data_IF_140931645932
#
_entry.id   IF_140931645932
#
_cell.length_a   1.000
_cell.length_b   1.000
_cell.length_c   1.000
_cell.angle_alpha   90.00
_cell.angle_beta   90.00
_cell.angle_gamma   90.00
#
_symmetry.space_group_name_H-M   'P 1'
#
loop_
_entity.id
_entity.type
_entity.pdbx_description
1 polymer ?
#
# COMPACT_ATOMS: atom_id res chain seq x y z
N UNK A 1 -13.55 -6.18 14.39
CA UNK A 1 -12.50 -4.71 14.91
C UNK A 1 -12.67 -4.05 13.57
N UNK A 2 -12.83 -2.35 13.69
CA UNK A 2 -12.61 -1.50 12.44
C UNK A 2 -11.60 -1.44 11.32
N UNK A 3 -12.09 -1.55 10.53
CA UNK A 3 -10.83 -1.23 9.21
C UNK A 3 -10.70 -0.31 8.44
N UNK A 4 -9.71 0.28 8.30
CA UNK A 4 -9.36 1.71 7.28
C UNK A 4 -8.66 0.83 6.48
N UNK A 5 -8.73 1.59 5.18
CA UNK A 5 -7.89 1.44 4.10
C UNK A 5 -7.21 2.84 3.61
N UNK A 6 -5.93 2.64 3.10
CA UNK A 6 -5.22 3.88 2.52
C UNK A 6 -4.78 3.30 0.83
N UNK A 7 -5.46 4.53 -0.07
CA UNK A 7 -5.10 3.76 -0.90
C UNK A 7 -3.86 4.99 -1.69
N UNK A 8 -2.78 4.36 -1.83
CA UNK A 8 -1.92 5.32 -2.35
C UNK A 8 -1.66 5.86 -4.42
N UNK A 9 -2.53 6.79 -4.20
CA UNK A 9 -2.48 7.20 -6.11
C UNK A 9 -1.35 8.50 -6.36
N UNK A 10 -0.72 9.10 -5.59
CA UNK A 10 0.26 10.18 -5.51
C UNK A 10 1.34 10.17 -6.16
N UNK A 11 1.92 8.41 -6.72
CA UNK A 11 3.32 8.07 -7.67
C UNK A 11 3.21 8.88 -8.49
N UNK A 12 3.75 9.60 -9.49
CA UNK A 12 4.26 9.88 -10.75
C UNK A 12 4.48 8.74 -12.48
N UNK A 13 4.28 7.87 -11.69
CA UNK A 13 4.43 6.42 -12.48
C UNK A 13 5.11 6.86 -13.49
N UNK A 14 6.98 7.18 -13.55
CA UNK A 14 7.40 7.36 -14.52
C UNK A 14 7.65 6.55 -15.13
N UNK A 15 7.40 4.85 -14.66
CA UNK A 15 8.29 3.53 -15.71
C UNK A 15 7.22 3.88 -17.11
N UNK A 16 6.07 4.28 -16.75
CA UNK A 16 4.99 3.95 -18.03
C UNK A 16 5.20 4.91 -18.91
N UNK A 17 5.82 6.07 -19.01
CA UNK A 17 6.24 7.18 -20.16
C UNK A 17 4.81 7.58 -20.75
N UNK A 18 4.14 7.77 -19.70
CA UNK A 18 2.79 8.49 -20.06
C UNK A 18 2.43 9.75 -19.64
N UNK A 19 1.86 10.70 -20.01
CA UNK A 19 1.40 11.65 -19.78
C UNK A 19 0.11 12.08 -18.62
N UNK A 20 -0.25 10.56 -18.15
CA UNK A 20 -1.34 10.77 -17.12
C UNK A 20 -0.89 9.94 -15.79
N UNK A 21 -1.11 10.02 -14.75
CA UNK A 21 -0.86 9.36 -13.46
C UNK A 21 -1.29 8.13 -14.00
N UNK A 22 -0.24 7.25 -13.60
CA UNK A 22 -0.56 5.67 -13.71
C UNK A 22 -1.66 5.26 -13.22
N UNK A 23 -2.63 4.72 -11.92
CA UNK A 23 -3.59 5.53 -11.69
C UNK A 23 -5.05 5.56 -12.48
N UNK A 24 -5.04 6.26 -12.83
CA UNK A 24 -5.95 6.53 -14.32
C UNK A 24 -5.93 6.13 -15.49
N UNK A 25 -4.98 5.47 -15.58
CA UNK A 25 -4.86 4.31 -16.85
C UNK A 25 -6.31 3.41 -16.72
N UNK A 26 -6.73 3.13 -17.53
CA UNK A 26 -7.78 2.07 -17.63
C UNK A 26 -7.44 0.47 -18.09
N UNK A 27 -8.55 -0.14 -17.24
CA UNK A 27 -8.50 -1.48 -17.54
C UNK A 27 -10.02 -2.38 -17.80
N UNK A 28 -10.54 -2.69 -18.90
CA UNK A 28 -11.64 -3.16 -19.11
C UNK A 28 -12.57 -1.55 -18.76
N UNK A 29 -12.11 -0.63 -19.28
CA UNK A 29 -13.06 0.83 -19.28
C UNK A 29 -12.87 1.68 -18.21
N UNK A 30 -12.16 0.70 -16.93
CA UNK A 30 -12.57 1.48 -15.85
C UNK A 30 -10.89 1.37 -15.33
N UNK A 31 -10.76 3.52 -14.52
CA UNK A 31 -9.34 3.51 -14.03
C UNK A 31 -9.26 2.32 -13.06
N UNK A 32 -7.55 2.16 -12.93
CA UNK A 32 -6.91 1.10 -11.89
C UNK A 32 -7.44 1.65 -10.59
N UNK A 33 -7.03 2.70 -10.37
CA UNK A 33 -8.27 3.17 -8.76
C UNK A 33 -8.95 3.04 -8.10
N UNK A 34 -10.18 2.89 -9.41
CA UNK A 34 -11.69 2.57 -9.27
C UNK A 34 -11.92 1.10 -8.61
N UNK A 35 -11.21 0.10 -9.50
CA UNK A 35 -10.90 -1.10 -8.79
C UNK A 35 -10.34 -1.26 -7.18
N UNK A 36 -9.74 -0.33 -6.98
CA UNK A 36 -9.05 -0.66 -5.86
C UNK A 36 -9.88 -0.23 -4.77
N UNK A 37 -10.52 1.00 -4.93
CA UNK A 37 -11.64 1.71 -4.18
C UNK A 37 -12.84 0.36 -3.83
N UNK A 38 -13.15 0.45 -5.14
CA UNK A 38 -14.07 -0.97 -4.75
C UNK A 38 -14.57 -2.23 -4.25
N UNK A 39 -12.71 -2.85 -4.57
CA UNK A 39 -12.32 -3.58 -3.29
C UNK A 39 -12.15 -3.38 -1.78
N UNK A 40 -11.88 -2.04 -2.08
CA UNK A 40 -11.45 -1.59 -0.49
C UNK A 40 -12.98 -1.42 0.25
N UNK A 41 -13.82 -1.12 -0.71
CA UNK A 41 -15.95 -0.89 -0.43
C UNK A 41 -16.00 -1.98 0.19
N UNK A 42 -15.79 -2.97 -0.96
CA UNK A 42 -16.20 -4.37 -0.62
C UNK A 42 -15.75 -5.56 0.43
N UNK A 43 -14.90 -5.19 0.54
CA UNK A 43 -14.41 -5.43 1.67
C UNK A 43 -14.71 -5.32 2.63
N UNK A 44 -15.66 -4.59 3.43
CA UNK A 44 -16.45 -3.59 4.23
C UNK A 44 -15.56 -2.88 5.25
N UNK A 45 -14.26 -2.11 4.36
CA UNK A 45 -13.89 -1.19 5.65
C UNK A 45 -14.88 -0.24 5.80
N UNK A 46 -14.56 0.51 6.95
CA UNK A 46 -15.34 1.88 7.71
C UNK A 46 -14.57 2.44 7.48
N UNK A 47 -13.74 2.88 6.67
CA UNK A 47 -13.20 4.40 6.42
C UNK A 47 -12.58 3.85 5.31
N UNK A 48 -12.21 4.82 3.90
CA UNK A 48 -11.54 4.69 2.65
C UNK A 48 -10.88 6.30 2.51
N UNK A 49 -9.23 6.05 2.82
CA UNK A 49 -8.87 7.61 2.70
C UNK A 49 -7.44 7.00 0.77
N UNK A 50 -7.87 8.14 0.24
CA UNK A 50 -7.18 7.74 -0.97
C UNK A 50 -5.97 9.21 -0.70
N UNK A 51 -5.15 8.61 -0.91
CA UNK A 51 -3.57 9.73 -1.08
C UNK A 51 -3.55 10.12 -2.53
N UNK A 52 -3.42 11.60 -3.00
CA UNK A 52 -3.23 11.63 -4.13
C UNK A 52 -2.00 12.48 -3.81
N UNK A 53 -1.11 13.24 -5.40
CA UNK A 53 -0.34 14.04 -5.43
C UNK A 53 -0.03 14.61 -6.67
N UNK A 54 0.78 13.53 -7.72
CA UNK A 54 1.34 14.14 -8.67
C UNK A 54 0.03 14.53 -9.41
N UNK A 55 0.03 15.46 -10.28
CA UNK A 55 -1.48 15.84 -11.52
C UNK A 55 -2.66 15.00 -10.79
N UNK A 56 -2.98 15.71 -9.57
CA UNK A 56 -4.05 15.31 -8.23
C UNK A 56 -5.19 15.55 -8.87
N UNK A 57 -5.15 16.87 -10.38
CA UNK A 57 -6.84 17.19 -10.92
C UNK A 57 -7.23 15.54 -12.03
N UNK A 58 -6.56 15.09 -11.80
CA UNK A 58 -6.96 14.00 -12.48
C UNK A 58 -7.22 12.54 -12.05
N UNK A 59 -6.74 12.86 -10.39
CA UNK A 59 -7.17 11.04 -10.05
C UNK A 59 -8.67 11.70 -9.10
N UNK A 60 -8.68 13.17 -8.61
CA UNK A 60 -9.45 13.28 -7.34
C UNK A 60 -10.52 13.26 -8.35
N UNK A 61 -11.34 13.98 -8.97
CA UNK A 61 -12.73 13.27 -10.11
C UNK A 61 -12.91 12.10 -9.85
N UNK A 62 -11.96 11.10 -9.80
CA UNK A 62 -12.63 9.20 -9.82
C UNK A 62 -12.62 8.91 -8.48
N UNK A 63 -12.22 9.51 -7.47
CA UNK A 63 -11.93 9.15 -5.74
C UNK A 63 -13.40 10.26 -4.71
N UNK A 64 -13.20 11.10 -4.87
CA UNK A 64 -13.69 12.25 -4.17
C UNK A 64 -15.20 11.42 -3.71
N UNK A 65 -15.80 10.89 -4.57
CA UNK A 65 -17.35 10.67 -3.92
C UNK A 65 -17.60 9.11 -3.44
N UNK A 66 -16.36 8.62 -3.86
CA UNK A 66 -16.49 7.55 -2.14
C UNK A 66 -15.20 7.20 -1.62
N UNK A 67 -14.47 7.80 -1.59
CA UNK A 67 -13.22 7.88 -0.62
C UNK A 67 -12.83 9.51 0.10
N UNK A 68 -12.35 9.81 1.14
CA UNK A 68 -11.67 11.04 1.78
C UNK A 68 -10.34 10.77 1.01
N UNK A 69 -10.19 12.15 0.33
CA UNK A 69 -8.62 12.32 -0.20
C UNK A 69 -8.25 13.42 0.68
N UNK A 70 -6.91 12.90 0.67
CA UNK A 70 -5.74 13.65 1.24
C UNK A 70 -5.24 13.66 0.16
N UNK A 71 -3.72 15.05 0.56
CA UNK A 71 -2.93 15.42 -0.40
C UNK A 71 -1.30 15.17 0.28
N UNK A 72 -0.60 14.36 -0.92
CA UNK A 72 0.88 14.37 -0.58
C UNK A 72 1.13 15.60 -1.56
N UNK A 73 1.96 16.61 -0.65
CA UNK A 73 2.22 17.70 -1.51
C UNK A 73 3.62 17.43 -1.81
N UNK A 74 4.44 16.69 -1.36
CA UNK A 74 5.78 16.60 -1.48
C UNK A 74 5.96 14.91 -1.56
N UNK A 75 6.34 14.19 -2.42
CA UNK A 75 6.67 12.92 -3.16
C UNK A 75 8.21 12.43 -2.36
N UNK A 76 7.89 12.44 -0.98
CA UNK A 76 9.35 11.83 -0.44
C UNK A 76 9.21 10.18 0.04
N UNK A 77 8.40 9.47 -1.06
CA UNK A 77 8.45 8.26 -0.92
C UNK A 77 7.01 7.62 -0.26
N UNK A 78 6.96 6.37 -0.14
CA UNK A 78 5.32 5.65 0.21
C UNK A 78 5.37 6.10 1.28
N UNK A 79 6.25 6.04 2.28
CA UNK A 79 6.19 6.21 3.71
C UNK A 79 5.41 7.61 3.93
N UNK A 80 5.90 8.61 3.56
CA UNK A 80 5.61 9.97 3.10
C UNK A 80 3.94 10.23 2.83
N UNK A 81 3.83 8.74 1.96
CA UNK A 81 2.19 9.29 1.59
C UNK A 81 1.37 8.55 2.80
N UNK A 82 2.22 7.11 3.02
CA UNK A 82 0.75 6.82 4.01
C UNK A 82 0.75 7.92 5.14
N UNK A 83 1.88 8.62 5.91
CA UNK A 83 1.92 9.78 6.65
C UNK A 83 0.86 10.67 6.32
N UNK A 84 0.44 11.20 5.11
CA UNK A 84 -0.17 12.08 4.81
C UNK A 84 -2.12 11.97 4.97
N UNK A 85 -1.55 10.71 4.89
CA UNK A 85 -3.50 10.13 5.85
C UNK A 85 -3.39 10.26 7.06
N UNK A 86 -2.78 10.75 7.91
CA UNK A 86 -2.85 10.36 9.64
C UNK A 86 -3.52 11.31 10.28
N UNK A 87 -4.27 12.78 10.09
CA UNK A 87 -4.90 13.55 10.06
C UNK A 87 -6.19 12.63 9.44
N UNK A 88 -6.32 12.30 8.37
CA UNK A 88 -7.57 11.87 8.38
C UNK A 88 -7.89 10.46 9.32
N UNK A 89 -7.19 9.81 9.34
CA UNK A 89 -7.23 8.58 10.67
C UNK A 89 -6.97 8.55 11.98
N UNK A 90 -7.24 9.89 12.82
CA UNK A 90 -6.85 10.37 13.71
C UNK A 90 -7.83 10.15 14.96
N UNK A 91 -7.04 8.94 15.89
CA UNK A 91 -8.00 8.42 16.75
C UNK A 91 -8.53 7.12 16.20
N UNK A 92 -8.59 6.86 14.85
CA UNK A 92 -8.54 5.40 14.51
C UNK A 92 -8.09 4.29 15.08
N UNK A 93 -8.54 3.79 15.39
CA UNK A 93 -7.90 2.01 16.93
C UNK A 93 -7.98 1.32 15.92
N UNK A 94 -7.90 0.44 15.34
CA UNK A 94 -8.44 -0.44 14.32
C UNK A 94 -7.19 -1.54 13.20
N UNK A 95 -7.48 -1.74 12.28
CA UNK A 95 -6.95 -2.26 11.34
C UNK A 95 -6.53 -1.43 10.28
N UNK A 96 -5.25 -1.03 9.74
CA UNK A 96 -5.38 0.24 8.75
C UNK A 96 -4.48 -0.75 7.68
N UNK A 97 -5.18 -1.36 6.44
CA UNK A 97 -5.08 -1.34 4.85
C UNK A 97 -4.37 -0.69 4.29
N UNK A 98 -2.67 -0.73 3.78
CA UNK A 98 -2.49 0.20 2.86
C UNK A 98 -1.97 -0.80 0.97
N UNK A 99 -2.66 0.01 0.42
CA UNK A 99 -3.25 -0.21 -0.82
C UNK A 99 -2.70 0.31 -1.91
N UNK A 100 -2.13 -0.20 -2.96
CA UNK A 100 -1.39 0.86 -4.17
C UNK A 100 -2.41 1.08 -5.08
N UNK A 101 -2.56 2.12 -5.41
CA UNK A 101 -3.99 2.34 -6.49
C UNK A 101 -3.98 2.05 -7.66
N UNK A 102 -2.30 1.67 -8.00
CA UNK A 102 -2.39 0.63 -9.41
C UNK A 102 -2.24 -0.97 -9.44
N UNK A 103 -2.63 -1.68 -8.46
CA UNK A 103 -2.82 -3.28 -8.27
C UNK A 103 -4.63 -3.02 -8.50
N UNK A 104 -5.21 -3.80 -9.35
CA UNK A 104 -6.83 -3.52 -10.08
C UNK A 104 -7.06 -4.66 -9.19
N UNK A 105 -6.00 -5.59 -9.76
CA UNK A 105 -6.53 -7.49 -8.98
C UNK A 105 -6.44 -7.56 -7.72
N UNK A 106 -6.42 -6.30 -6.75
CA UNK A 106 -6.65 -6.99 -5.24
C UNK A 106 -7.86 -7.39 -5.09
N UNK A 107 -8.42 -8.37 -4.23
CA UNK A 107 -10.00 -9.16 -4.17
C UNK A 107 -10.37 -8.51 -2.52
N UNK A 108 -11.25 -8.22 -2.62
CA UNK A 108 -11.92 -7.71 -1.67
C UNK A 108 -11.73 -8.79 -0.23
N UNK A 109 -11.62 -9.79 -0.78
CA UNK A 109 -11.57 -11.13 0.32
C UNK A 109 -10.19 -10.91 0.91
N UNK A 110 -8.84 -11.10 0.17
CA UNK A 110 -7.96 -10.82 0.66
C UNK A 110 -7.64 -9.50 1.38
N UNK A 111 -8.36 -8.10 1.21
CA UNK A 111 -8.53 -7.39 2.19
C UNK A 111 -8.90 -7.67 3.77
N UNK A 112 -9.45 -8.65 3.48
CA UNK A 112 -10.90 -9.00 4.77
C UNK A 112 -9.84 -10.51 5.47
N UNK A 113 -9.16 -11.02 4.57
CA UNK A 113 -8.19 -11.90 5.63
C UNK A 113 -7.12 -10.98 5.89
N UNK A 114 -6.45 -10.55 5.84
CA UNK A 114 -5.34 -9.68 6.54
C UNK A 114 -5.75 -8.90 7.34
N UNK A 115 -7.06 -8.36 7.34
CA UNK A 115 -7.16 -8.26 8.26
C UNK A 115 -7.25 -8.88 9.91
N UNK A 116 -8.52 -9.90 9.43
CA UNK A 116 -8.53 -11.06 10.27
C UNK A 116 -7.13 -11.34 10.89
N UNK A 117 -6.44 -11.79 9.91
CA UNK A 117 -5.02 -12.55 10.67
C UNK A 117 -3.88 -11.33 11.18
N UNK A 118 -4.29 -9.85 11.18
CA UNK A 118 -3.51 -9.23 11.93
C UNK A 118 -4.23 -9.39 13.58
N UNK A 119 -5.61 -9.51 13.48
CA UNK A 119 -6.31 -9.40 14.66
C UNK A 119 -6.53 -10.81 15.68
N UNK A 120 -5.90 -11.85 14.87
CA UNK A 120 -5.91 -13.05 15.23
C UNK A 120 -4.62 -13.14 15.59
N UNK A 121 -3.60 -12.88 15.52
CA UNK A 121 -1.78 -12.88 15.73
C UNK A 121 -1.83 -11.75 16.36
N UNK A 122 -2.35 -10.92 16.72
CA UNK A 122 -2.47 -9.20 17.46
C UNK A 122 -0.67 -8.68 16.72
N UNK A 123 -0.77 -8.94 15.12
CA UNK A 123 0.28 -8.14 14.55
C UNK A 123 0.49 -6.87 14.12
N UNK A 124 1.49 -6.32 14.41
CA UNK A 124 1.74 -5.18 13.97
C UNK A 124 1.59 -4.92 13.02
N UNK A 125 2.23 -5.89 11.64
CA UNK A 125 2.18 -6.04 10.50
C UNK A 125 1.73 -7.26 10.08
N UNK A 126 0.86 -7.06 8.92
CA UNK A 126 0.95 -8.25 7.89
C UNK A 126 0.78 -7.70 6.56
N UNK A 127 1.66 -8.63 6.02
CA UNK A 127 2.55 -8.23 4.36
C UNK A 127 2.15 -9.25 3.43
N UNK A 128 1.16 -8.79 2.58
CA UNK A 128 1.27 -9.76 1.52
C UNK A 128 2.20 -9.67 0.85
N UNK A 129 2.65 -11.05 0.49
CA UNK A 129 3.91 -11.56 -0.31
C UNK A 129 3.10 -12.04 -1.56
N UNK A 130 4.20 -12.32 -2.43
CA UNK A 130 3.87 -13.00 -4.03
C UNK A 130 5.15 -13.98 -4.33
N UNK A 131 5.12 -15.40 -4.90
CA UNK A 131 5.66 -16.19 -5.19
C UNK A 131 6.19 -15.85 -6.71
N UNK A 132 7.39 -15.50 -6.82
CA UNK A 132 7.55 -15.20 -8.58
C UNK A 132 8.72 -16.20 -9.29
N UNK A 133 8.35 -16.44 -10.30
CA UNK A 133 9.58 -16.77 -11.21
C UNK A 133 10.43 -16.03 -11.25
N UNK A 134 10.74 -15.28 -11.81
CA UNK A 134 11.02 -13.78 -11.60
C UNK A 134 11.20 -13.03 -11.33
N UNK A 135 11.58 -12.93 -9.41
CA UNK A 135 11.90 -11.64 -8.52
C UNK A 135 12.38 -10.19 -9.11
N UNK A 136 12.85 -10.17 -10.24
CA UNK A 136 13.98 -8.56 -10.80
C UNK A 136 12.53 -7.96 -10.70
N UNK A 137 13.48 -6.90 -9.44
CA UNK A 137 12.51 -5.66 -9.77
C UNK A 137 11.60 -5.25 -8.77
N UNK A 138 11.33 -6.17 -7.89
CA UNK A 138 10.77 -6.72 -6.37
C UNK A 138 11.91 -6.72 -5.62
N UNK A 139 11.09 -5.57 -3.86
CA UNK A 139 11.80 -6.27 -2.61
C UNK A 139 11.43 -7.52 -2.79
N UNK A 140 12.60 -8.81 -1.75
CA UNK A 140 12.37 -9.50 -1.13
C UNK A 140 12.61 -9.64 0.30
N UNK A 141 11.35 -11.26 0.00
CA UNK A 141 11.05 -11.06 1.69
C UNK A 141 12.41 -12.30 2.42
N UNK A 142 13.26 -11.35 3.73
CA UNK A 142 14.27 -12.21 3.96
C UNK A 142 13.47 -12.37 5.12
N UNK A 143 13.40 -14.11 5.43
CA UNK A 143 13.00 -14.45 6.32
C UNK A 143 14.37 -15.45 7.39
N UNK A 144 13.75 -15.56 8.84
CA UNK A 144 14.70 -15.66 10.02
C UNK A 144 14.82 -17.53 10.22
N UNK A 145 15.68 -17.72 10.63
CA UNK A 145 15.81 -19.64 11.11
C UNK A 145 14.08 -19.96 11.56
N UNK A 146 13.32 -19.00 12.17
CA UNK A 146 11.95 -19.44 12.84
C UNK A 146 11.08 -19.11 11.50
N UNK A 147 11.29 -18.62 10.04
CA UNK A 147 10.51 -18.71 9.25
C UNK A 147 9.48 -17.40 9.48
N UNK A 148 10.09 -16.57 10.22
CA UNK A 148 9.34 -15.29 9.74
C UNK A 148 10.06 -13.67 9.51
N UNK A 149 9.43 -13.18 8.98
CA UNK A 149 9.64 -11.69 8.12
C UNK A 149 10.96 -10.94 8.72
N UNK A 150 11.88 -11.34 8.67
CA UNK A 150 12.85 -10.24 9.37
C UNK A 150 13.53 -9.26 8.74
N UNK A 151 13.47 -8.83 7.23
CA UNK A 151 13.44 -7.66 6.57
C UNK A 151 12.44 -8.19 5.11
N UNK A 152 12.48 -6.64 4.53
CA UNK A 152 12.53 -6.32 3.12
C UNK A 152 13.59 -6.03 2.71
N UNK A 153 14.49 -6.26 1.49
CA UNK A 153 15.37 -6.09 1.03
C UNK A 153 15.05 -5.42 -0.88
N UNK A 154 15.39 -4.31 -0.89
CA UNK A 154 14.89 -3.99 -2.46
C UNK A 154 16.20 -4.31 -3.59
N UNK A 155 15.80 -4.61 -4.52
CA UNK A 155 16.05 -5.14 -5.61
C UNK A 155 17.81 -4.77 -5.89
N UNK A 156 18.36 -3.36 -5.37
CA UNK A 156 19.38 -2.77 -5.51
C UNK A 156 20.27 -2.82 -4.37
N UNK A 157 19.93 -3.29 -3.18
CA UNK A 157 20.35 -3.73 -1.92
C UNK A 157 20.52 -5.20 -1.89
N UNK A 158 19.87 -6.45 -2.75
CA UNK A 158 20.04 -7.56 -2.60
C UNK A 158 21.32 -8.06 -2.76
N UNK A 159 21.99 -9.05 -2.02
CA UNK A 159 22.94 -9.67 -2.01
C UNK A 159 22.86 -10.79 -2.91
N UNK A 160 24.02 -11.32 -3.87
CA UNK A 160 23.41 -12.71 -5.02
C UNK A 160 22.53 -13.93 -4.32
N UNK A 161 22.56 -13.96 -2.97
CA UNK A 161 21.77 -15.15 -2.02
C UNK A 161 20.36 -14.72 -1.71
N UNK A 162 19.96 -13.21 -1.51
CA UNK A 162 19.18 -12.49 -1.17
C UNK A 162 17.91 -12.37 -2.77
N UNK A 163 19.11 -11.88 -3.97
CA UNK A 163 18.19 -11.85 -5.20
C UNK A 163 17.44 -12.55 -5.89
N UNK A 164 18.36 -14.11 -5.13
CA UNK A 164 17.82 -15.58 -5.49
C UNK A 164 16.51 -15.60 -5.12
N UNK A 165 15.83 -15.10 -4.21
CA UNK A 165 14.68 -15.14 -3.31
C UNK A 165 13.82 -15.08 -4.15
N UNK A 166 12.18 -15.77 -4.05
CA UNK A 166 11.45 -15.79 -5.33
C UNK A 166 10.18 -15.37 -4.59
N UNK A 167 10.27 -14.96 -3.52
CA UNK A 167 9.22 -14.57 -2.18
C UNK A 167 8.91 -13.09 -2.34
N UNK A 168 8.06 -12.49 -3.01
CA UNK A 168 8.15 -10.80 -3.26
C UNK A 168 7.65 -10.01 -2.55
N UNK A 169 7.77 -8.59 -1.72
CA UNK A 169 6.97 -8.00 -1.62
C UNK A 169 6.07 -7.45 -2.72
N UNK A 170 4.63 -7.51 -2.31
CA UNK A 170 3.68 -7.63 -2.87
C UNK A 170 3.33 -5.49 -2.82
N UNK A 171 4.10 -5.00 -1.71
CA UNK A 171 3.26 -3.39 -0.75
C UNK A 171 2.02 -3.25 -0.87
N UNK A 172 1.46 -4.30 -0.81
CA UNK A 172 -0.08 -4.54 0.10
C UNK A 172 0.68 -4.68 1.79
N UNK A 173 -0.01 -4.25 2.78
CA UNK A 173 0.06 -4.25 3.66
C UNK A 173 -1.18 -3.99 4.48
N UNK A 174 -1.26 -4.57 6.25
CA UNK A 174 -2.49 -4.37 6.87
C UNK A 174 -1.58 -3.92 8.51
N UNK A 175 -1.82 -3.25 9.14
CA UNK A 175 -1.16 -2.79 10.26
C UNK A 175 -2.18 -2.60 11.18
N UNK A 176 -1.63 -2.86 12.09
CA UNK A 176 -2.05 -2.35 13.54
C UNK A 176 -2.43 -0.27 13.49
N UNK A 177 -3.18 0.63 13.30
CA UNK A 177 -3.16 1.73 13.48
C UNK A 177 -2.42 2.84 14.20
N UNK A 178 -2.35 2.06 15.73
CA UNK A 178 -1.17 2.96 16.87
C UNK A 178 0.17 2.97 16.35
N UNK A 179 0.50 1.15 16.08
CA UNK A 179 1.98 0.95 15.87
C UNK A 179 2.51 1.72 14.25
N UNK A 180 1.23 1.54 13.26
CA UNK A 180 1.85 2.33 12.15
C UNK A 180 1.93 4.21 12.09
N UNK A 181 1.56 4.43 12.53
CA UNK A 181 1.53 5.74 12.91
C UNK A 181 2.72 5.97 13.65
N UNK A 182 3.27 5.77 14.72
CA UNK A 182 4.33 5.26 15.80
C UNK A 182 5.04 5.32 15.06
N UNK A 183 5.42 4.34 14.15
CA UNK A 183 6.69 3.93 13.59
C UNK A 183 6.86 5.23 12.45
N UNK A 184 6.19 5.74 12.04
CA UNK A 184 5.66 6.56 10.58
C UNK A 184 6.62 7.87 10.89
N UNK A 185 6.00 8.19 12.60
CA UNK A 185 6.63 9.30 13.05
C UNK A 185 8.17 9.08 13.28
N UNK A 186 8.64 7.84 13.12
CA UNK A 186 10.66 7.92 13.57
C UNK A 186 11.08 7.45 12.42
N UNK A 187 10.28 7.67 10.95
CA UNK A 187 10.92 7.23 9.79
C UNK A 187 11.83 8.29 9.01
N UNK A 188 13.17 8.77 8.95
CA UNK A 188 13.69 9.40 8.43
C UNK A 188 13.90 9.55 7.10
N UNK A 189 14.64 10.33 6.35
CA UNK A 189 14.55 10.55 4.90
C UNK A 189 15.83 9.90 4.07
N UNK A 190 16.66 9.23 5.41
CA UNK A 190 17.88 8.55 4.84
C UNK A 190 18.00 6.99 4.02
N UNK A 191 16.84 7.12 3.74
CA UNK A 191 16.46 5.79 2.92
C UNK A 191 16.22 5.75 1.47
N UNK A 192 16.67 7.26 1.32
CA UNK A 192 16.64 6.96 -0.32
C UNK A 192 17.67 6.79 -1.60
#
# INVERSE_FOLDING_TARGET
METAAIILAAGAGTRMKSKKPKVVHEVLGRPLVRWVVEAAKEAGTDRVVTVVGHMRDQVIPLVEGDTEVVVQEAQRGTADAVLAAADALAGFDGAVVVLSGDSPLIQPETIRQMAALREEHNAAVIVLTMELKNPFGYGRIVRDGAGEVARIVEQKDASPEEAAITECNSGVYCFDACALFDALYQVNSDNA
#
